data_IF_690520699827
#
_entry.id   IF_690520699827
#
_cell.length_a   1.000
_cell.length_b   1.000
_cell.length_c   1.000
_cell.angle_alpha   90.00
_cell.angle_beta   90.00
_cell.angle_gamma   90.00
#
_symmetry.space_group_name_H-M   'P 1'
#
loop_
_entity.id
_entity.type
_entity.pdbx_description
1 polymer ?
#
# COMPACT_ATOMS: atom_id res chain seq x y z
N UNK A 1 -1.74 17.37 -13.82
CA UNK A 1 -2.87 16.46 -13.78
C UNK A 1 -2.42 14.78 -14.86
N UNK A 2 -3.22 13.96 -14.05
CA UNK A 2 -2.59 12.23 -14.29
C UNK A 2 -2.94 12.44 -15.78
N UNK A 3 -2.01 11.92 -16.56
CA UNK A 3 -2.74 11.71 -17.89
C UNK A 3 -3.04 9.79 -18.18
N UNK A 4 -4.31 9.21 -18.31
CA UNK A 4 -4.44 8.28 -18.51
C UNK A 4 -4.18 7.90 -19.90
N UNK A 5 -3.61 6.42 -20.09
CA UNK A 5 -3.60 6.03 -21.39
C UNK A 5 -4.90 5.21 -21.50
N UNK A 6 -5.29 5.17 -23.01
CA UNK A 6 -6.88 4.05 -23.44
C UNK A 6 -6.82 2.60 -22.55
N UNK A 7 -5.42 2.34 -22.50
CA UNK A 7 -5.60 0.64 -21.87
C UNK A 7 -5.59 0.85 -20.66
N UNK A 8 -5.43 2.06 -19.75
CA UNK A 8 -5.91 2.07 -18.30
C UNK A 8 -7.03 2.79 -18.01
N UNK A 9 -8.02 3.43 -19.16
CA UNK A 9 -9.16 3.96 -18.91
C UNK A 9 -9.81 2.83 -19.41
N UNK A 10 -9.97 1.67 -20.45
CA UNK A 10 -10.62 1.14 -20.91
C UNK A 10 -10.40 -0.03 -19.59
N UNK A 11 -9.86 -0.49 -19.03
CA UNK A 11 -9.42 -1.26 -17.97
C UNK A 11 -10.04 -1.05 -16.50
N UNK A 12 -9.88 0.39 -16.00
CA UNK A 12 -10.64 1.00 -14.61
C UNK A 12 -12.18 0.65 -14.89
N UNK A 13 -12.62 1.13 -16.70
CA UNK A 13 -13.97 1.10 -16.38
C UNK A 13 -14.29 -0.55 -16.42
N UNK A 14 -13.95 -1.31 -16.89
CA UNK A 14 -14.47 -3.01 -17.05
C UNK A 14 -14.20 -3.22 -15.83
N UNK A 15 -13.43 -3.14 -15.10
CA UNK A 15 -13.07 -3.49 -13.30
C UNK A 15 -14.61 -3.09 -12.70
N UNK A 16 -14.94 -1.71 -12.89
CA UNK A 16 -15.99 -1.06 -12.00
C UNK A 16 -17.48 -1.64 -12.71
N UNK A 17 -17.23 -1.72 -13.84
CA UNK A 17 -18.48 -2.56 -14.44
C UNK A 17 -19.14 -3.91 -14.20
N UNK A 18 -17.85 -4.55 -13.75
CA UNK A 18 -18.05 -5.95 -13.15
C UNK A 18 -18.29 -5.96 -11.65
N UNK A 19 -18.18 -5.05 -10.77
CA UNK A 19 -18.06 -5.12 -9.53
C UNK A 19 -19.38 -5.27 -8.79
N UNK A 20 -19.74 -5.82 -8.17
CA UNK A 20 -21.10 -5.73 -7.22
C UNK A 20 -20.81 -4.90 -5.94
N UNK A 21 -21.66 -3.49 -6.11
CA UNK A 21 -21.09 -2.52 -5.14
C UNK A 21 -21.33 -2.54 -3.43
N UNK A 22 -22.73 -3.57 -3.43
CA UNK A 22 -22.75 -4.03 -2.11
C UNK A 22 -22.11 -5.03 -1.37
N UNK A 23 -20.92 -5.31 -2.46
CA UNK A 23 -19.92 -6.52 -2.21
C UNK A 23 -18.75 -6.20 -1.38
N UNK A 24 -18.25 -5.68 -2.71
CA UNK A 24 -16.86 -4.81 -2.63
C UNK A 24 -16.91 -3.73 -1.34
N UNK A 25 -17.89 -3.19 -1.28
CA UNK A 25 -17.75 -1.51 -1.03
C UNK A 25 -17.89 -2.45 0.68
N UNK A 26 -18.91 -2.15 1.36
CA UNK A 26 -18.79 -3.39 2.48
C UNK A 26 -17.60 -3.59 2.91
N UNK A 27 -17.02 -4.71 2.35
CA UNK A 27 -15.81 -5.49 2.31
C UNK A 27 -14.32 -4.79 2.77
N UNK A 28 -14.31 -3.56 1.71
CA UNK A 28 -13.34 -2.58 1.97
C UNK A 28 -13.48 -2.02 3.06
N UNK A 29 -14.23 -1.00 3.14
CA UNK A 29 -14.69 -0.83 4.83
C UNK A 29 -14.62 -1.12 6.22
N UNK A 30 -14.67 -2.49 5.56
CA UNK A 30 -15.25 -3.59 7.20
C UNK A 30 -13.64 -4.16 7.13
N UNK A 31 -12.97 -4.34 6.42
CA UNK A 31 -11.28 -4.42 6.20
C UNK A 31 -10.63 -3.36 6.96
N UNK A 32 -10.60 -2.40 6.56
CA UNK A 32 -9.91 -0.92 6.83
C UNK A 32 -10.30 -0.93 8.35
N UNK A 33 -11.95 -0.34 8.64
CA UNK A 33 -12.12 -0.46 10.14
C UNK A 33 -11.21 -1.81 11.29
N UNK A 34 -11.37 -2.95 10.58
CA UNK A 34 -10.66 -4.00 11.26
C UNK A 34 -9.32 -3.97 11.57
N UNK A 35 -8.48 -3.75 10.41
CA UNK A 35 -6.99 -3.68 10.00
C UNK A 35 -6.34 -2.54 10.78
N UNK A 36 -7.28 -1.28 10.65
CA UNK A 36 -6.29 0.37 11.19
C UNK A 36 -8.01 0.79 11.85
N UNK A 37 -7.67 -0.10 13.53
CA UNK A 37 -8.72 0.16 14.51
C UNK A 37 -8.64 1.70 14.33
N UNK A 38 -7.69 2.32 14.38
CA UNK A 38 -7.63 3.97 14.63
C UNK A 38 -8.47 5.23 13.54
N UNK A 39 -8.77 4.35 12.32
CA UNK A 39 -9.89 4.48 11.51
C UNK A 39 -10.97 4.81 12.14
N UNK A 40 -11.44 4.15 12.87
CA UNK A 40 -12.82 3.89 13.26
C UNK A 40 -13.58 5.37 14.33
N UNK A 41 -12.79 5.89 14.49
CA UNK A 41 -12.64 7.41 14.92
C UNK A 41 -13.32 8.39 14.40
N UNK A 42 -13.43 8.28 13.21
CA UNK A 42 -14.04 8.85 12.24
C UNK A 42 -15.63 8.39 11.66
N UNK A 43 -16.26 7.15 12.58
CA UNK A 43 -17.49 6.42 12.28
C UNK A 43 -17.81 6.48 13.47
N UNK A 44 -17.79 7.73 14.60
CA UNK A 44 -18.73 7.32 16.07
C UNK A 44 -20.20 7.32 15.99
N UNK A 45 -21.07 7.34 14.81
CA UNK A 45 -22.19 7.67 14.72
C UNK A 45 -22.53 6.07 14.16
N UNK A 46 -21.55 5.34 13.85
CA UNK A 46 -22.18 3.88 12.72
C UNK A 46 -22.35 2.96 14.16
N UNK A 47 -22.54 2.98 15.60
CA UNK A 47 -23.16 2.57 16.54
C UNK A 47 -22.06 1.44 17.15
N UNK A 48 -22.18 0.32 16.90
CA UNK A 48 -20.65 -0.78 17.73
C UNK A 48 -19.65 -1.12 16.72
N UNK A 49 -18.40 -1.04 16.76
CA UNK A 49 -17.14 -1.45 16.29
C UNK A 49 -16.50 -2.03 17.18
N UNK A 50 -16.67 -2.48 18.40
CA UNK A 50 -15.51 -2.70 19.10
C UNK A 50 -14.97 -4.15 18.65
N UNK A 51 -15.65 -4.85 18.22
CA UNK A 51 -14.72 -5.69 17.27
C UNK A 51 -14.99 -6.27 15.78
N UNK A 52 -14.25 -7.43 15.47
CA UNK A 52 -14.40 -7.59 13.81
C UNK A 52 -15.94 -8.71 13.55
N UNK A 53 -16.40 -8.67 14.49
CA UNK A 53 -17.94 -9.54 14.75
C UNK A 53 -19.36 -8.39 14.51
N UNK A 54 -18.76 -7.71 15.19
CA UNK A 54 -19.37 -6.04 15.05
C UNK A 54 -19.24 -5.44 14.13
N UNK A 55 -18.03 -5.20 13.81
CA UNK A 55 -18.11 -4.39 12.45
C UNK A 55 -18.21 -5.33 11.33
N UNK A 56 -18.15 -6.70 11.21
CA UNK A 56 -18.74 -7.45 9.99
C UNK A 56 -20.00 -7.59 9.59
N UNK A 57 -20.80 -7.23 11.03
CA UNK A 57 -22.32 -6.97 10.99
C UNK A 57 -22.88 -5.82 11.18
N UNK A 58 -22.50 -4.80 10.85
CA UNK A 58 -22.98 -3.14 11.13
C UNK A 58 -23.66 -2.75 9.82
N UNK A 59 -24.90 -2.59 9.75
CA UNK A 59 -25.64 -2.57 8.67
C UNK A 59 -25.12 -0.75 8.27
N UNK A 60 -24.19 -0.14 8.99
CA UNK A 60 -23.99 1.15 8.50
C UNK A 60 -22.57 1.13 7.97
N UNK A 61 -21.80 0.70 8.14
CA UNK A 61 -20.67 0.24 7.55
C UNK A 61 -21.03 -0.38 6.40
N UNK A 62 -21.70 -1.27 6.05
CA UNK A 62 -22.45 -1.93 4.76
C UNK A 62 -22.73 -0.93 3.94
N UNK A 63 -23.87 0.13 4.46
CA UNK A 63 -24.26 1.23 3.86
C UNK A 63 -23.32 2.33 2.97
N UNK A 64 -22.26 2.57 4.05
CA UNK A 64 -21.02 3.59 3.68
C UNK A 64 -19.80 3.06 2.92
N UNK A 65 -19.81 1.40 3.15
CA UNK A 65 -19.36 1.28 2.20
C UNK A 65 -19.46 0.99 0.87
N UNK A 66 -20.57 0.75 -0.14
CA UNK A 66 -21.49 0.76 -0.79
C UNK A 66 -21.34 2.46 -1.11
N UNK A 67 -22.39 3.51 -0.25
CA UNK A 67 -21.35 4.74 -0.42
C UNK A 67 -20.13 5.10 -1.31
N UNK A 68 -19.36 4.51 -0.51
CA UNK A 68 -17.88 4.59 -1.51
C UNK A 68 -17.40 4.27 -2.59
N UNK A 69 -18.70 2.94 -2.95
CA UNK A 69 -17.72 2.84 -4.32
C UNK A 69 -18.49 3.40 -5.52
N UNK A 70 -19.43 4.02 -5.05
CA UNK A 70 -20.79 5.08 -5.34
C UNK A 70 -19.94 6.34 -5.95
N UNK A 71 -19.13 6.87 -5.07
CA UNK A 71 -18.13 7.60 -5.28
C UNK A 71 -16.95 7.76 -5.88
N UNK A 72 -16.56 6.72 -6.06
CA UNK A 72 -15.43 6.46 -6.89
C UNK A 72 -15.98 5.60 -8.35
N UNK A 73 -16.70 5.34 -8.84
CA UNK A 73 -17.49 5.17 -10.01
C UNK A 73 -17.63 6.28 -10.53
N UNK A 74 -18.20 7.82 -9.44
CA UNK A 74 -18.43 8.99 -10.17
C UNK A 74 -17.08 9.48 -11.21
N UNK A 75 -15.86 9.23 -10.00
CA UNK A 75 -14.96 9.57 -10.77
C UNK A 75 -14.17 9.02 -11.97
N UNK A 76 -14.33 7.58 -12.11
CA UNK A 76 -14.31 6.64 -13.11
C UNK A 76 -15.04 6.83 -14.44
N UNK A 77 -16.33 7.44 -14.59
CA UNK A 77 -16.92 8.04 -15.56
C UNK A 77 -16.35 9.43 -15.74
N UNK A 78 -15.39 10.11 -15.01
CA UNK A 78 -14.77 11.69 -14.94
C UNK A 78 -13.35 11.49 -14.88
N UNK A 79 -12.53 10.49 -15.54
CA UNK A 79 -11.12 10.42 -15.18
C UNK A 79 -10.57 11.41 -15.51
N UNK A 80 -11.00 12.10 -16.76
CA UNK A 80 -10.11 13.69 -17.61
C UNK A 80 -10.38 14.75 -16.25
N UNK A 81 -11.41 14.90 -15.48
CA UNK A 81 -11.76 16.15 -14.24
C UNK A 81 -11.87 15.82 -12.99
N UNK A 82 -10.93 14.61 -12.38
CA UNK A 82 -11.46 13.97 -11.17
C UNK A 82 -11.07 15.02 -10.26
N UNK A 83 -10.56 16.21 -10.28
CA UNK A 83 -10.44 17.33 -9.52
C UNK A 83 -11.62 18.56 -9.44
N UNK A 84 -12.63 18.92 -10.62
CA UNK A 84 -13.86 19.04 -10.15
C UNK A 84 -14.65 18.37 -9.79
N UNK A 85 -14.82 17.15 -10.53
CA UNK A 85 -15.83 15.90 -9.69
C UNK A 85 -15.36 15.51 -8.25
N UNK A 86 -14.51 15.74 -7.62
CA UNK A 86 -14.25 15.62 -6.23
C UNK A 86 -13.97 16.84 -5.25
N UNK A 87 -14.39 18.20 -5.75
CA UNK A 87 -14.07 19.31 -5.58
C UNK A 87 -15.13 19.59 -4.19
N UNK A 88 -16.81 19.02 -3.80
CA UNK A 88 -17.35 18.85 -2.81
C UNK A 88 -16.60 17.95 -1.79
N UNK A 89 -16.42 16.65 -2.34
CA UNK A 89 -15.86 15.66 -1.59
C UNK A 89 -14.43 15.99 -0.93
N UNK A 90 -13.84 16.58 -1.24
CA UNK A 90 -12.56 17.05 -1.19
C UNK A 90 -12.68 18.07 0.04
N UNK A 91 -14.06 19.16 0.24
CA UNK A 91 -14.05 20.55 0.67
C UNK A 91 -14.25 19.01 1.94
N UNK A 92 -15.62 18.61 1.86
CA UNK A 92 -16.46 17.41 3.12
C UNK A 92 -15.50 16.98 3.69
N UNK A 93 -14.43 15.93 2.95
CA UNK A 93 -13.69 15.22 3.94
C UNK A 93 -12.46 16.19 4.59
N UNK A 94 -12.18 17.36 4.07
CA UNK A 94 -10.75 18.55 5.13
C UNK A 94 -11.55 18.98 5.71
N UNK A 95 -12.51 19.73 5.39
CA UNK A 95 -13.24 21.07 6.39
C UNK A 95 -14.43 21.20 7.25
N UNK A 96 -14.95 19.45 6.82
CA UNK A 96 -16.55 19.23 8.14
C UNK A 96 -15.51 17.77 8.66
N UNK A 97 -14.83 16.60 7.93
CA UNK A 97 -14.60 15.57 8.42
C UNK A 97 -13.26 15.46 9.24
N UNK A 98 -12.54 16.23 8.97
CA UNK A 98 -11.31 16.02 9.32
C UNK A 98 -10.23 14.84 9.19
N UNK A 99 -10.49 14.50 8.01
CA UNK A 99 -10.07 13.07 7.95
C UNK A 99 -8.73 13.08 7.48
N UNK A 100 -7.91 12.63 8.42
CA UNK A 100 -6.41 12.37 7.81
C UNK A 100 -6.07 12.42 6.39
N UNK A 101 -5.17 12.52 5.82
CA UNK A 101 -5.14 12.41 4.18
C UNK A 101 -4.41 11.30 4.04
N UNK A 102 -3.88 10.14 5.14
CA UNK A 102 -3.10 9.10 5.20
C UNK A 102 -4.25 7.97 5.15
N UNK A 103 -5.27 8.29 5.60
CA UNK A 103 -6.54 6.91 5.00
C UNK A 103 -7.01 6.89 3.84
N UNK A 104 -7.08 7.72 3.32
CA UNK A 104 -7.70 7.50 1.95
C UNK A 104 -6.53 6.51 1.60
N UNK A 105 -5.28 6.42 1.93
CA UNK A 105 -4.24 5.30 1.10
C UNK A 105 -4.73 3.75 1.79
N UNK A 106 -5.13 3.95 2.79
CA UNK A 106 -5.02 2.73 3.68
C UNK A 106 -6.72 1.97 3.31
N UNK A 107 -7.79 2.73 3.33
CA UNK A 107 -9.23 2.77 2.61
C UNK A 107 -9.01 1.94 0.65
N UNK A 108 -8.15 2.57 0.26
CA UNK A 108 -7.36 2.20 -1.30
C UNK A 108 -6.73 0.97 -1.09
N UNK A 109 -5.68 0.62 -0.67
CA UNK A 109 -5.09 -0.47 0.00
C UNK A 109 -6.10 -2.13 0.07
N UNK A 110 -7.45 -1.64 1.09
CA UNK A 110 -7.98 -2.53 1.71
C UNK A 110 -8.71 -2.84 0.37
N UNK A 111 -9.26 -1.61 -0.74
CA UNK A 111 -10.23 -1.86 -1.80
C UNK A 111 -9.72 -2.78 -2.76
N UNK A 112 -8.39 -2.15 -3.04
CA UNK A 112 -7.38 -3.03 -3.95
C UNK A 112 -7.65 -4.80 -3.67
N UNK A 113 -7.34 -4.87 -2.39
CA UNK A 113 -6.72 -6.16 -1.95
C UNK A 113 -8.60 -6.98 -2.03
N UNK A 114 -9.89 -6.34 -1.86
CA UNK A 114 -11.25 -7.35 -1.94
C UNK A 114 -11.64 -6.89 -3.65
N UNK A 115 -11.07 -6.24 -4.39
CA UNK A 115 -11.20 -5.97 -5.74
C UNK A 115 -10.11 -7.64 -6.51
N UNK A 116 -9.39 -7.61 -6.25
CA UNK A 116 -8.20 -8.08 -6.58
C UNK A 116 -8.33 -9.63 -6.09
N UNK A 117 -9.54 -10.25 -4.82
CA UNK A 117 -9.94 -11.20 -4.04
C UNK A 117 -11.55 -11.33 -5.04
N UNK A 118 -12.05 -10.53 -5.60
CA UNK A 118 -13.47 -11.06 -6.06
C UNK A 118 -13.13 -11.56 -7.58
N UNK A 119 -12.02 -10.74 -8.21
CA UNK A 119 -11.35 -10.96 -9.62
C UNK A 119 -10.42 -12.25 -10.19
N UNK A 120 -10.23 -12.90 -8.93
CA UNK A 120 -9.62 -14.09 -9.07
C UNK A 120 -8.63 -14.21 -10.40
N UNK A 121 -8.69 -15.57 -11.01
CA UNK A 121 -7.89 -15.35 -12.48
C UNK A 121 -8.33 -14.38 -13.67
N UNK A 122 -9.13 -13.63 -13.47
CA UNK A 122 -9.05 -12.68 -14.12
C UNK A 122 -8.80 -11.10 -13.96
N UNK A 123 -8.04 -11.25 -12.40
CA UNK A 123 -6.75 -10.30 -12.35
C UNK A 123 -5.80 -10.74 -12.86
N UNK A 124 -5.74 -10.45 -14.22
CA UNK A 124 -4.48 -10.57 -14.95
C UNK A 124 -3.32 -9.38 -14.66
N UNK A 125 -1.62 -9.91 -15.12
CA UNK A 125 -0.57 -8.83 -14.48
C UNK A 125 -0.69 -7.45 -14.67
N UNK A 126 -1.77 -7.72 -16.11
CA UNK A 126 -1.81 -6.40 -17.27
C UNK A 126 -3.32 -5.40 -16.25
N UNK A 127 -4.19 -5.92 -15.86
CA UNK A 127 -5.08 -5.43 -14.89
C UNK A 127 -4.68 -4.94 -13.52
N UNK A 128 -3.83 -5.62 -12.96
CA UNK A 128 -3.32 -5.42 -12.15
C UNK A 128 -2.74 -4.67 -12.20
N UNK A 129 -1.47 -4.11 -13.10
CA UNK A 129 -0.46 -2.90 -13.87
C UNK A 129 -1.61 -1.77 -14.35
N UNK A 130 -2.55 -1.68 -14.56
CA UNK A 130 -3.82 -0.65 -14.70
C UNK A 130 -4.24 -0.50 -13.11
N UNK A 131 -4.73 -1.11 -12.53
CA UNK A 131 -5.09 -0.72 -11.51
C UNK A 131 -3.94 -0.78 -10.19
N UNK A 132 -2.76 -0.51 -10.38
CA UNK A 132 -1.67 -0.21 -10.16
C UNK A 132 -1.02 0.99 -10.33
N UNK A 133 -1.13 0.81 -11.51
CA UNK A 133 -0.71 2.47 -12.14
C UNK A 133 -1.66 3.51 -11.36
N UNK A 134 -2.73 2.90 -11.30
CA UNK A 134 -3.23 4.31 -9.96
C UNK A 134 -3.27 3.80 -8.95
N UNK A 135 -2.03 2.66 -8.32
CA UNK A 135 -1.62 2.64 -6.89
C UNK A 135 -0.17 1.91 -6.64
N UNK A 136 0.83 2.25 -7.44
CA UNK A 136 1.71 1.21 -8.05
C UNK A 136 3.11 0.44 -6.87
N UNK A 137 3.46 -0.81 -7.27
CA UNK A 137 4.80 -1.60 -7.66
C UNK A 137 5.81 -2.14 -6.80
N UNK A 138 5.61 -3.06 -6.30
CA UNK A 138 5.97 -3.77 -4.57
C UNK A 138 7.68 -3.62 -4.52
N UNK A 139 8.67 -3.67 -5.37
CA UNK A 139 9.95 -2.78 -4.45
C UNK A 139 10.21 -1.84 -4.75
N UNK A 140 10.37 -1.43 -6.00
CA UNK A 140 10.23 0.32 -6.55
C UNK A 140 9.36 0.82 -5.51
N UNK A 141 8.30 0.34 -5.44
CA UNK A 141 7.26 1.27 -4.51
C UNK A 141 7.14 1.14 -3.06
N UNK A 142 7.87 -0.08 -2.75
CA UNK A 142 7.94 -0.39 -1.37
C UNK A 142 9.26 1.11 -1.45
N UNK A 143 10.50 1.41 -1.71
CA UNK A 143 11.44 2.20 -1.65
C UNK A 143 10.68 3.44 -1.81
N UNK A 144 9.52 3.27 -3.12
CA UNK A 144 9.39 4.85 -3.18
C UNK A 144 8.32 5.00 -1.81
N UNK A 145 7.37 4.28 -1.18
CA UNK A 145 6.80 4.44 -0.46
C UNK A 145 7.43 4.97 0.66
N UNK A 146 8.41 4.22 0.98
CA UNK A 146 9.21 4.94 2.00
C UNK A 146 9.80 5.93 1.97
N UNK A 147 10.83 6.59 0.82
CA UNK A 147 10.70 7.92 0.53
C UNK A 147 9.94 8.95 0.54
N UNK A 148 8.73 8.63 0.34
CA UNK A 148 7.74 10.01 -0.12
C UNK A 148 6.90 9.95 1.50
N UNK A 149 6.49 8.50 2.54
CA UNK A 149 5.66 8.41 3.67
C UNK A 149 6.96 8.86 4.96
N UNK A 150 8.20 8.94 4.68
CA UNK A 150 9.44 8.72 5.77
C UNK A 150 10.36 10.08 5.09
N UNK A 151 10.37 11.33 4.83
CA UNK A 151 10.92 11.84 3.92
C UNK A 151 12.02 12.11 4.61
N UNK A 152 12.68 11.95 5.98
CA UNK A 152 13.89 11.71 6.59
C UNK A 152 15.02 11.06 6.13
N UNK A 153 14.45 9.51 5.70
CA UNK A 153 15.11 8.68 5.02
C UNK A 153 16.28 8.82 3.62
N UNK A 154 15.17 9.99 2.48
CA UNK A 154 15.72 10.51 1.87
C UNK A 154 17.11 10.96 2.17
N UNK A 155 17.74 11.24 3.21
CA UNK A 155 19.33 11.73 3.54
C UNK A 155 20.38 10.75 3.03
N UNK A 156 19.64 9.28 2.75
CA UNK A 156 21.11 7.70 2.54
C UNK A 156 20.89 7.74 0.96
N UNK A 157 19.96 8.53 0.30
CA UNK A 157 19.93 8.52 -1.07
C UNK A 157 21.05 9.92 -1.70
N UNK A 158 21.36 10.68 -1.32
CA UNK A 158 21.71 11.99 -2.15
C UNK A 158 22.51 11.71 -3.38
N UNK A 159 23.01 10.45 -3.79
CA UNK A 159 23.60 10.75 -5.01
C UNK A 159 22.07 9.77 -6.29
N UNK A 160 21.05 9.77 -5.80
CA UNK A 160 19.83 9.51 -6.37
C UNK A 160 19.38 10.91 -7.37
N UNK A 161 19.95 11.80 -7.10
CA UNK A 161 20.00 12.77 -7.88
C UNK A 161 17.94 13.67 -7.08
N UNK A 162 17.60 13.78 -7.69
CA UNK A 162 16.34 14.69 -7.43
C UNK A 162 14.84 13.42 -6.47
N UNK A 163 15.12 14.03 -5.33
CA UNK A 163 14.04 13.49 -4.88
C UNK A 163 13.01 14.19 -3.77
N UNK A 164 12.77 15.59 -4.66
CA UNK A 164 12.23 16.44 -3.42
C UNK A 164 10.97 16.17 -3.53
N UNK A 165 9.99 15.62 -3.96
CA UNK A 165 8.70 15.21 -4.44
C UNK A 165 8.02 14.07 -4.68
N UNK A 166 6.68 13.66 -4.83
CA UNK A 166 7.07 12.17 -4.83
C UNK A 166 6.79 12.14 -6.55
N UNK A 167 6.24 13.21 -7.50
CA UNK A 167 6.66 12.78 -8.70
C UNK A 167 7.74 12.42 -9.14
N UNK A 168 9.10 13.17 -8.54
CA UNK A 168 10.36 13.53 -8.60
C UNK A 168 10.94 11.57 -8.50
N UNK A 169 10.36 11.29 -7.32
CA UNK A 169 10.62 9.51 -6.38
C UNK A 169 10.12 8.53 -7.38
N UNK A 170 8.51 8.64 -7.86
CA UNK A 170 8.17 7.63 -8.33
C UNK A 170 8.81 7.50 -10.46
N UNK A 171 9.00 8.92 -10.45
CA UNK A 171 9.73 8.73 -12.16
C UNK A 171 11.69 8.43 -11.76
N UNK A 172 11.56 8.58 -10.33
CA UNK A 172 13.43 8.46 -10.56
C UNK A 172 13.79 6.93 -10.75
N UNK A 173 14.71 7.04 -11.98
CA UNK A 173 15.47 5.79 -12.16
C UNK A 173 16.33 4.60 -11.48
N UNK A 174 16.76 5.72 -10.32
CA UNK A 174 17.98 5.17 -9.56
C UNK A 174 16.84 4.33 -8.54
N UNK A 175 15.43 5.27 -8.05
CA UNK A 175 14.52 4.58 -7.06
C UNK A 175 14.37 3.18 -7.37
N UNK A 176 14.27 3.02 -8.80
CA UNK A 176 13.79 1.96 -9.73
C UNK A 176 14.86 0.71 -9.47
N UNK A 177 15.96 1.25 -9.91
CA UNK A 177 17.37 0.39 -9.44
C UNK A 177 17.36 -0.06 -8.88
N UNK A 178 17.05 0.68 -7.15
CA UNK A 178 17.40 0.02 -6.06
C UNK A 178 16.44 -0.83 -5.25
N UNK A 179 15.51 -0.45 -6.04
CA UNK A 179 14.62 -1.30 -5.22
C UNK A 179 14.39 -2.55 -6.01
N UNK A 180 15.16 -2.58 -7.08
CA UNK A 180 15.35 -4.24 -7.85
C UNK A 180 16.72 -5.10 -6.59
N UNK A 181 17.68 -4.09 -6.75
CA UNK A 181 18.63 -4.29 -5.42
C UNK A 181 17.75 -5.10 -4.22
N UNK A 182 17.25 -4.35 -3.73
CA UNK A 182 16.83 -4.54 -2.42
C UNK A 182 15.72 -5.96 -2.93
N UNK A 183 15.40 -6.46 -3.33
CA UNK A 183 14.29 -7.32 -4.02
C UNK A 183 15.51 -8.77 -3.98
N UNK A 184 16.52 -8.21 -4.61
CA UNK A 184 17.73 -9.64 -4.98
C UNK A 184 18.02 -9.89 -3.64
N UNK A 185 18.38 -8.61 -2.24
CA UNK A 185 18.71 -8.73 -1.26
C UNK A 185 17.66 -9.51 -0.19
N UNK A 186 16.42 -9.64 -0.57
CA UNK A 186 15.34 -10.94 -0.25
C UNK A 186 15.34 -11.83 -0.55
N UNK A 187 15.52 -12.16 -1.82
CA UNK A 187 15.70 -13.57 -2.64
C UNK A 187 16.76 -14.16 -1.65
N UNK A 188 17.23 -13.45 -1.75
CA UNK A 188 18.97 -14.39 -1.39
C UNK A 188 18.77 -14.80 0.52
N UNK A 189 18.29 -13.69 1.34
CA UNK A 189 17.10 -14.65 2.28
C UNK A 189 16.31 -15.51 2.45
N UNK A 190 15.04 -15.78 1.14
CA UNK A 190 14.61 -16.79 1.17
C UNK A 190 15.38 -17.94 0.68
N UNK A 191 16.38 -17.90 0.17
CA UNK A 191 17.14 -18.68 -0.48
C UNK A 191 17.94 -19.27 0.82
N UNK A 192 18.49 -18.75 1.73
CA UNK A 192 18.92 -19.08 3.10
C UNK A 192 18.27 -18.60 4.37
N UNK A 193 16.99 -19.32 4.38
CA UNK A 193 16.03 -19.10 5.67
C UNK A 193 16.86 -19.55 7.04
N UNK A 194 17.50 -20.74 7.51
CA UNK A 194 18.00 -20.96 8.53
C UNK A 194 19.41 -20.57 9.07
N UNK A 195 20.04 -19.74 7.85
CA UNK A 195 21.07 -18.68 8.46
C UNK A 195 21.13 -17.42 8.03
N UNK A 196 20.51 -16.74 8.40
CA UNK A 196 20.18 -15.33 7.99
C UNK A 196 21.45 -14.65 8.12
N UNK A 197 21.83 -15.19 9.26
CA UNK A 197 22.61 -13.88 10.23
C UNK A 197 23.88 -13.90 9.77
N UNK A 198 24.16 -15.21 8.98
CA UNK A 198 25.34 -15.33 8.28
C UNK A 198 25.17 -14.75 6.84
N UNK A 199 24.31 -15.08 6.14
CA UNK A 199 23.49 -14.60 4.74
C UNK A 199 23.65 -12.93 5.13
N UNK A 200 23.50 -12.35 5.94
CA UNK A 200 23.41 -10.84 5.64
C UNK A 200 24.65 -10.30 6.59
N UNK A 201 25.67 -10.87 7.17
CA UNK A 201 26.85 -10.34 8.04
C UNK A 201 27.21 -9.08 7.06
N UNK A 202 27.75 -9.25 5.75
CA UNK A 202 28.98 -8.32 4.86
C UNK A 202 27.34 -7.25 4.51
N UNK A 203 26.30 -8.05 4.29
CA UNK A 203 25.20 -6.31 4.03
C UNK A 203 24.81 -5.55 5.10
N UNK A 204 25.14 -6.13 6.26
CA UNK A 204 24.49 -5.80 8.19
C UNK A 204 26.11 -4.74 7.96
N UNK A 205 27.19 -5.15 7.85
CA UNK A 205 28.52 -4.31 8.16
C UNK A 205 28.48 -3.16 7.46
N UNK A 206 28.09 -3.44 5.40
CA UNK A 206 27.94 -2.35 4.68
C UNK A 206 26.85 -0.76 5.34
N UNK A 207 25.60 -1.64 6.09
CA UNK A 207 24.67 -0.59 6.44
C UNK A 207 24.80 0.08 7.77
N UNK A 208 25.90 -0.45 8.53
CA UNK A 208 26.12 0.53 9.95
C UNK A 208 27.15 1.00 9.68
N UNK A 209 28.66 0.16 9.20
CA UNK A 209 29.97 1.11 9.30
C UNK A 209 30.06 1.85 7.91
N UNK A 210 29.47 1.82 6.57
CA UNK A 210 29.91 2.69 5.26
C UNK A 210 28.07 3.74 5.32
N UNK A 211 27.28 2.80 5.57
CA UNK A 211 26.15 3.97 4.61
C UNK A 211 25.85 4.74 6.08
N UNK A 212 26.11 4.05 7.37
CA UNK A 212 25.42 4.55 8.52
C UNK A 212 23.99 4.83 8.93
N UNK A 213 23.00 3.96 7.79
CA UNK A 213 21.69 3.74 8.13
C UNK A 213 20.92 3.44 9.21
N UNK A 214 20.08 4.92 9.84
CA UNK A 214 19.75 4.14 11.30
C UNK A 214 19.22 3.01 10.77
N UNK A 215 18.70 2.16 12.04
CA UNK A 215 18.57 1.04 11.63
C UNK A 215 16.77 0.63 12.42
N UNK A 216 16.44 2.06 12.83
CA UNK A 216 14.94 1.90 12.71
C UNK A 216 14.50 2.12 11.61
N UNK A 217 15.39 2.61 10.32
CA UNK A 217 14.36 2.89 9.06
C UNK A 217 14.44 1.22 8.36
N UNK A 218 14.98 0.45 8.61
CA UNK A 218 14.67 -0.96 8.53
C UNK A 218 13.50 -1.59 8.49
N UNK A 219 12.71 -1.37 9.78
CA UNK A 219 11.34 -1.60 9.76
C UNK A 219 10.03 -1.03 9.13
N UNK A 220 10.57 0.77 9.08
CA UNK A 220 9.93 1.53 7.88
C UNK A 220 10.32 0.82 6.32
N UNK A 221 10.83 0.43 5.64
CA UNK A 221 10.95 -0.47 4.57
C UNK A 221 10.09 -1.52 5.12
N UNK A 222 10.54 -2.68 6.00
CA UNK A 222 9.89 -4.00 5.90
C UNK A 222 8.53 -3.64 6.18
N UNK A 223 7.95 -2.46 6.55
CA UNK A 223 6.60 -1.81 6.77
C UNK A 223 5.81 -1.89 5.45
N UNK A 224 6.87 -1.05 4.63
CA UNK A 224 6.36 -0.60 3.33
C UNK A 224 6.23 -1.64 1.98
N UNK A 225 7.45 -2.59 2.50
CA UNK A 225 7.21 -3.70 1.80
C UNK A 225 5.89 -4.99 2.23
N UNK A 226 5.61 -4.91 3.50
CA UNK A 226 4.79 -5.41 3.70
C UNK A 226 3.62 -5.28 3.36
N UNK A 227 2.92 -3.68 2.80
CA UNK A 227 1.88 -3.33 2.77
C UNK A 227 1.76 -3.81 1.05
N UNK A 228 3.35 -3.21 0.23
CA UNK A 228 3.11 -3.29 -1.46
C UNK A 228 3.23 -5.08 -1.73
N UNK A 229 3.32 -5.82 -0.89
CA UNK A 229 3.30 -7.25 -1.08
C UNK A 229 1.84 -7.70 -0.85
N UNK A 230 0.87 -7.45 0.50
CA UNK A 230 -0.09 -7.61 0.37
C UNK A 230 -1.12 -7.21 -0.68
N UNK A 231 -0.27 -5.74 -1.16
CA UNK A 231 -1.31 -5.22 -2.65
C UNK A 231 -1.12 -6.23 -3.53
N UNK A 232 0.06 -6.72 -3.66
CA UNK A 232 0.43 -7.35 -4.99
C UNK A 232 -0.05 -8.93 -5.24
N UNK A 233 -0.35 -9.45 -3.79
CA UNK A 233 -0.77 -10.54 -3.46
C UNK A 233 -2.18 -11.09 -3.56
N UNK A 234 -3.02 -9.98 -3.12
CA UNK A 234 -4.23 -9.80 -3.21
C UNK A 234 -4.66 -10.99 -2.11
N UNK A 235 -5.47 -11.65 -2.87
CA UNK A 235 -6.65 -12.81 -1.54
C UNK A 235 -5.62 -13.70 -1.30
N UNK A 236 -4.20 -13.81 -1.90
CA UNK A 236 -3.19 -14.85 -1.30
C UNK A 236 -2.29 -14.14 -0.14
N UNK A 237 -2.91 -12.77 -0.10
CA UNK A 237 -2.07 -12.63 1.36
C UNK A 237 -3.31 -12.89 2.47
N UNK A 238 -3.13 -14.19 3.19
CA UNK A 238 -4.42 -14.52 4.11
C UNK A 238 -3.41 -14.04 5.27
N UNK A 239 -4.04 -13.77 6.52
CA UNK A 239 -3.67 -13.47 7.76
C UNK A 239 -1.98 -14.82 8.00
N UNK A 240 -2.41 -15.93 7.43
CA UNK A 240 -1.30 -16.98 7.88
C UNK A 240 0.00 -16.36 6.87
N UNK A 241 -0.42 -16.24 5.85
CA UNK A 241 0.41 -15.76 4.93
C UNK A 241 1.70 -14.11 5.09
N UNK A 242 0.75 -13.66 6.21
CA UNK A 242 1.04 -12.02 6.40
C UNK A 242 1.85 -12.24 7.30
N UNK A 243 1.66 -13.40 8.09
CA UNK A 243 2.23 -13.54 10.14
C UNK A 243 3.82 -14.19 9.44
N UNK A 244 3.71 -15.02 8.19
CA UNK A 244 4.97 -15.62 8.11
C UNK A 244 5.95 -14.70 7.28
N UNK A 245 5.32 -13.92 6.26
CA UNK A 245 6.20 -12.67 5.49
C UNK A 245 6.36 -11.60 6.52
N UNK A 246 5.94 -11.39 7.68
CA UNK A 246 5.88 -10.04 8.83
C UNK A 246 7.19 -10.63 9.79
N UNK A 247 7.10 -12.62 9.77
CA UNK A 247 7.90 -12.52 10.75
C UNK A 247 9.51 -12.91 10.10
N UNK A 248 9.45 -13.36 8.70
CA UNK A 248 10.89 -13.62 7.98
C UNK A 248 11.63 -12.00 7.54
N UNK A 249 10.60 -10.82 7.50
CA UNK A 249 10.98 -9.60 7.60
C UNK A 249 11.44 -9.21 8.96
N UNK A 250 11.21 -9.60 10.32
CA UNK A 250 11.52 -9.76 10.97
C UNK A 250 12.80 -9.72 11.37
N UNK A 251 13.08 -11.32 11.50
CA UNK A 251 14.52 -11.66 11.24
C UNK A 251 15.48 -11.35 10.06
N UNK A 252 15.23 -10.78 9.38
CA UNK A 252 15.98 -10.22 7.75
C UNK A 252 16.25 -8.49 8.43
N UNK A 253 15.37 -7.96 9.56
CA UNK A 253 16.05 -6.30 10.41
C UNK A 253 16.80 -6.64 11.09
N UNK A 254 16.36 -7.95 11.86
CA UNK A 254 17.33 -7.99 13.21
C UNK A 254 18.70 -8.75 12.27
N UNK A 255 18.80 -9.58 11.33
CA UNK A 255 19.92 -9.85 10.83
C UNK A 255 21.14 -8.64 10.72
N UNK A 256 20.10 -7.47 9.39
CA UNK A 256 20.76 -6.39 9.09
C UNK A 256 21.20 -5.15 10.55
N UNK A 257 20.37 -5.00 11.11
CA UNK A 257 20.77 -4.37 12.63
C UNK A 257 21.42 -5.24 13.26
N UNK A 258 22.43 -6.42 13.31
CA UNK A 258 23.40 -7.15 14.28
C UNK A 258 24.76 -6.21 14.72
N UNK A 259 25.07 -5.75 13.53
CA UNK A 259 26.32 -4.80 13.51
C UNK A 259 26.16 -3.28 14.16
N UNK A 260 24.92 -2.94 14.35
CA UNK A 260 24.71 -1.78 15.05
C UNK A 260 24.95 -1.93 16.59
N UNK A 261 25.89 -0.95 17.39
CA UNK A 261 26.22 -0.75 18.57
C UNK A 261 25.38 -0.28 19.16
#
# INVERSE_FOLDING_TARGET
>A
MVVWTDFERSTIQDIFSKMDYEVVGPAALTRCLIVYPWTQRYFGNFGNLYNAAAIMGNPMVAKHGTTILHGLDRGVKNMDDLKATYAELSVLHSEKLHVDPDNFKLLSDCLTIVVAAKLGKAFTGEVQAAFQKFLAVVGPAALTRCLIVYPWTQRYFGNFGNLYNAAAIMGNPMVAKHGTTILHGLDRGVKNMDDLKTTYAELSVLHSEKLHVDPDNFKLLSDCLTIVVAAQLGKAFTAEVQAAFQKFLAVVVSSLGRQYH
#
